data_IF_740007874532
#
_entry.id   IF_740007874532
#
_cell.length_a   1.000
_cell.length_b   1.000
_cell.length_c   1.000
_cell.angle_alpha   90.00
_cell.angle_beta   90.00
_cell.angle_gamma   90.00
#
_symmetry.space_group_name_H-M   'P 1'
#
loop_
_entity.id
_entity.type
_entity.pdbx_description
1 polymer ?
#
# COMPACT_ATOMS: atom_id res chain seq x y z
N UNK A 1 -4.90 -12.00 10.14
CA UNK A 1 -5.09 -11.53 11.19
C UNK A 1 -6.29 -10.92 11.55
N UNK A 2 -7.10 -10.86 12.76
CA UNK A 2 -8.58 -10.31 12.53
C UNK A 2 -8.40 -9.10 12.36
N UNK A 3 -9.14 -8.00 10.96
CA UNK A 3 -9.48 -6.97 10.70
C UNK A 3 -8.06 -6.25 10.72
N UNK A 4 -6.76 -6.80 11.27
CA UNK A 4 -5.42 -6.32 10.23
C UNK A 4 -5.19 -6.98 9.15
N UNK A 5 -5.80 -7.16 8.06
CA UNK A 5 -5.96 -7.88 6.43
C UNK A 5 -6.38 -6.71 5.58
N UNK A 6 -6.03 -6.49 4.20
CA UNK A 6 -6.94 -5.81 3.44
C UNK A 6 -6.48 -6.23 1.66
N UNK A 7 -7.47 -6.06 1.45
CA UNK A 7 -7.21 -6.34 -0.32
C UNK A 7 -7.63 -5.18 -1.33
N UNK A 8 -6.66 -4.87 -2.25
CA UNK A 8 -6.91 -3.90 -2.95
C UNK A 8 -6.72 -4.47 -4.65
N UNK A 9 -6.59 -4.05 -5.43
CA UNK A 9 -6.54 -4.22 -6.97
C UNK A 9 -5.81 -2.66 -7.61
N UNK A 10 -5.34 -3.42 -8.60
CA UNK A 10 -4.16 -2.60 -9.19
C UNK A 10 -4.28 -2.89 -10.81
N UNK A 11 -4.58 -2.00 -11.67
CA UNK A 11 -5.12 -2.17 -13.19
C UNK A 11 -3.79 -1.50 -13.68
N UNK A 12 -3.26 -2.61 -14.27
CA UNK A 12 -1.74 -1.46 -15.46
C UNK A 12 -2.04 -1.25 -16.41
N UNK A 13 -1.83 0.30 -16.61
CA UNK A 13 -2.84 1.02 -17.86
C UNK A 13 -0.73 1.46 -18.56
N UNK A 14 -0.91 1.84 -19.63
CA UNK A 14 -0.07 2.29 -20.46
C UNK A 14 0.77 3.50 -19.88
N UNK A 15 0.39 4.21 -18.86
CA UNK A 15 1.25 5.25 -17.87
C UNK A 15 2.31 4.58 -16.90
N UNK A 16 1.74 3.18 -17.25
CA UNK A 16 2.63 2.29 -15.88
C UNK A 16 3.90 1.01 -16.27
N UNK A 17 3.68 1.25 -17.92
CA UNK A 17 5.00 0.69 -18.67
C UNK A 17 6.21 1.51 -18.44
N UNK A 18 6.86 0.16 -17.93
CA UNK A 18 8.40 -0.25 -18.22
C UNK A 18 8.84 -0.82 -19.27
N UNK A 19 9.41 -1.82 -19.58
CA UNK A 19 9.99 -2.25 -20.39
C UNK A 19 8.64 -2.44 -21.10
N UNK A 20 9.08 -2.65 -22.85
CA UNK A 20 7.43 -2.88 -23.90
C UNK A 20 6.45 -3.85 -23.32
N UNK A 21 5.04 -3.82 -23.09
CA UNK A 21 4.03 -4.62 -22.81
C UNK A 21 4.22 -4.79 -21.24
N UNK A 22 4.82 -4.28 -20.32
CA UNK A 22 4.84 -5.06 -19.23
C UNK A 22 5.14 -3.83 -18.27
N UNK A 23 4.43 -3.87 -16.76
CA UNK A 23 4.64 -2.63 -15.88
C UNK A 23 6.01 -2.51 -15.00
N UNK A 24 6.12 -1.08 -15.21
CA UNK A 24 7.10 -0.36 -14.34
C UNK A 24 7.41 -1.44 -13.28
N UNK A 25 8.76 -1.58 -12.13
CA UNK A 25 8.82 -2.12 -11.23
C UNK A 25 8.74 -1.32 -10.37
N UNK A 26 9.41 0.31 -10.27
CA UNK A 26 8.99 1.40 -9.67
C UNK A 26 7.74 1.35 -8.68
N UNK A 27 6.48 1.28 -10.47
CA UNK A 27 5.37 1.59 -9.96
C UNK A 27 4.25 0.93 -9.56
N UNK A 28 5.24 -0.46 -9.53
CA UNK A 28 4.23 -1.48 -8.97
C UNK A 28 4.94 -1.53 -7.00
N UNK A 29 6.25 -1.18 -7.06
CA UNK A 29 6.59 -0.87 -5.58
C UNK A 29 6.17 0.04 -4.97
N UNK A 30 5.32 1.12 -5.63
CA UNK A 30 4.80 2.31 -5.08
C UNK A 30 3.44 2.17 -5.24
N UNK A 31 2.48 1.03 -5.92
CA UNK A 31 1.18 0.39 -5.38
C UNK A 31 1.44 -0.83 -4.30
N UNK A 32 1.97 -1.33 -4.22
CA UNK A 32 2.61 -2.11 -2.88
C UNK A 32 2.77 -1.37 -1.32
N UNK A 33 3.31 -0.15 -1.84
CA UNK A 33 4.01 0.57 -0.51
C UNK A 33 2.52 1.09 -0.41
N UNK A 34 1.50 1.95 -1.45
CA UNK A 34 0.02 2.39 -1.16
C UNK A 34 -0.56 1.05 -0.17
N UNK A 35 -0.81 0.25 -0.81
CA UNK A 35 -1.35 -0.90 -0.27
C UNK A 35 -0.98 -1.45 1.30
N UNK A 36 0.12 -1.59 1.59
CA UNK A 36 1.01 -1.92 2.74
C UNK A 36 1.23 -0.94 3.60
N UNK A 37 0.67 0.50 3.72
CA UNK A 37 0.42 2.17 4.21
C UNK A 37 -0.74 2.48 4.70
N UNK A 38 -2.10 1.34 4.32
CA UNK A 38 -3.27 1.53 4.14
C UNK A 38 -3.40 0.17 5.39
N UNK A 39 -2.64 -0.30 5.81
CA UNK A 39 -2.58 -0.97 7.00
C UNK A 39 -2.36 -0.40 8.46
N UNK A 40 -1.73 1.29 8.23
CA UNK A 40 -0.94 1.99 9.34
C UNK A 40 -2.87 2.21 9.28
N UNK A 41 -3.95 2.85 8.22
CA UNK A 41 -5.04 3.24 8.84
C UNK A 41 -6.01 2.41 9.43
N UNK A 42 -6.34 1.24 9.48
CA UNK A 42 -6.49 0.24 9.78
C UNK A 42 -6.40 0.09 11.27
N UNK A 43 -4.98 0.24 11.82
CA UNK A 43 -4.84 0.28 13.19
C UNK A 43 -4.81 1.92 13.42
N UNK A 44 -4.88 2.66 12.98
CA UNK A 44 -5.20 3.69 12.95
C UNK A 44 -3.98 4.46 14.20
N UNK A 45 -2.84 4.41 13.15
CA UNK A 45 -1.15 4.64 13.74
C UNK A 45 -0.64 5.26 12.39
N UNK A 46 -0.28 6.70 12.65
CA UNK A 46 0.54 7.52 11.59
C UNK A 46 2.07 6.67 11.60
N UNK A 47 2.16 6.76 10.63
CA UNK A 47 3.22 5.56 10.23
C UNK A 47 4.38 6.38 9.10
N UNK A 48 5.63 6.10 9.07
CA UNK A 48 6.36 6.03 7.96
C UNK A 48 6.61 4.73 7.37
N UNK A 49 7.38 4.70 5.77
CA UNK A 49 7.96 3.97 5.66
C UNK A 49 9.34 3.76 5.97
N UNK A 50 9.70 3.47 6.35
CA UNK A 50 11.38 2.92 6.83
C UNK A 50 11.88 2.05 6.03
N UNK A 51 11.40 0.88 5.58
CA UNK A 51 12.11 -0.21 4.85
C UNK A 51 10.74 -1.10 3.74
N UNK A 52 11.06 -1.21 2.24
CA UNK A 52 10.08 -1.74 1.76
C UNK A 52 10.95 -2.61 0.76
N UNK A 53 10.72 -4.28 0.76
CA UNK A 53 11.23 -5.09 -0.02
C UNK A 53 10.43 -5.72 -1.09
N UNK A 54 10.41 -5.85 -2.57
CA UNK A 54 9.50 -6.24 -3.25
C UNK A 54 10.63 -7.19 -4.31
N UNK A 55 9.54 -8.30 -4.64
CA UNK A 55 10.58 -9.41 -5.16
C UNK A 55 9.76 -9.67 -6.63
N UNK A 56 9.85 -9.04 -7.55
CA UNK A 56 9.07 -9.68 -9.02
C UNK A 56 9.54 -11.06 -9.66
N UNK A 57 8.11 -11.44 -9.47
CA UNK A 57 8.19 -13.27 -9.45
C UNK A 57 7.93 -13.48 -10.85
N UNK A 58 6.95 -12.91 -11.17
CA UNK A 58 6.96 -12.72 -13.20
C UNK A 58 6.58 -11.64 -13.34
N UNK A 59 6.57 -11.40 -15.02
CA UNK A 59 6.07 -9.66 -15.47
C UNK A 59 4.91 -10.00 -15.58
N UNK A 60 4.56 -8.66 -15.28
CA UNK A 60 3.23 -8.04 -14.90
C UNK A 60 2.59 -7.61 -15.95
N UNK A 61 2.17 -7.57 -17.48
CA UNK A 61 1.96 -7.14 -18.63
C UNK A 61 0.25 -5.90 -18.46
N UNK A 62 0.75 -5.20 -19.56
CA UNK A 62 -0.13 -4.17 -19.82
C UNK A 62 -1.55 -4.60 -19.64
N UNK A 63 -2.70 -3.92 -19.28
CA UNK A 63 -3.76 -4.48 -19.00
C UNK A 63 -3.77 -5.72 -18.10
N UNK A 64 -3.51 -5.86 -17.45
CA UNK A 64 -3.45 -6.93 -15.86
C UNK A 64 -3.67 -5.95 -14.92
N UNK A 65 -4.92 -6.63 -14.20
CA UNK A 65 -5.11 -6.34 -12.95
C UNK A 65 -5.01 -7.61 -11.80
N UNK A 66 -3.74 -7.04 -11.08
CA UNK A 66 -3.02 -7.41 -10.02
C UNK A 66 -4.20 -7.77 -8.66
N UNK A 67 -4.42 -8.33 -8.13
CA UNK A 67 -5.09 -8.46 -6.31
C UNK A 67 -4.11 -8.71 -5.64
N UNK A 68 -3.95 -7.88 -4.92
CA UNK A 68 -3.26 -7.69 -4.00
C UNK A 68 -3.38 -8.00 -2.21
N UNK A 69 -3.23 -8.93 -1.75
CA UNK A 69 -3.52 -8.96 -0.05
C UNK A 69 -2.66 -8.59 0.78
N UNK A 70 -2.65 -7.62 1.44
CA UNK A 70 -1.53 -7.43 2.78
C UNK A 70 -2.29 -7.96 3.91
N UNK A 71 -1.54 -7.56 4.82
CA UNK A 71 -1.70 -8.40 6.27
C UNK A 71 -0.33 -7.63 7.08
N UNK A 72 -0.55 -7.94 8.56
CA UNK A 72 0.08 -6.85 9.32
C UNK A 72 0.71 -8.21 10.03
N UNK A 73 1.79 -8.33 9.76
CA UNK A 73 2.40 -9.70 10.24
C UNK A 73 3.46 -9.47 11.72
N UNK A 74 3.38 -8.56 12.14
CA UNK A 74 3.95 -8.12 13.70
C UNK A 74 4.21 -6.39 14.09
N UNK A 75 4.13 -6.83 15.52
CA UNK A 75 4.31 -5.21 16.12
C UNK A 75 5.47 -5.86 17.01
N UNK A 76 6.26 -4.73 17.40
CA UNK A 76 7.60 -4.67 18.17
C UNK A 76 7.51 -2.93 18.34
N UNK A 77 6.97 -2.43 19.48
CA UNK A 77 6.89 -0.97 19.52
C UNK A 77 6.69 -0.54 18.89
N UNK A 78 6.87 0.56 18.21
CA UNK A 78 7.00 1.67 17.41
C UNK A 78 6.66 0.75 16.19
N UNK A 79 7.95 0.11 15.93
CA UNK A 79 7.69 -1.24 14.68
C UNK A 79 7.00 -1.94 13.79
N UNK A 80 6.37 -2.04 12.76
CA UNK A 80 4.99 -2.77 12.51
C UNK A 80 5.59 -3.36 11.16
N UNK A 81 5.62 -4.45 11.15
CA UNK A 81 6.00 -5.40 9.97
C UNK A 81 4.43 -5.89 9.02
N UNK A 82 4.93 -5.88 8.19
CA UNK A 82 4.04 -5.79 7.12
C UNK A 82 4.31 -7.07 5.70
N UNK A 83 3.50 -7.62 5.11
CA UNK A 83 3.59 -8.52 3.93
C UNK A 83 2.28 -8.35 3.04
N UNK A 84 2.41 -8.16 1.54
CA UNK A 84 1.72 -8.21 0.58
C UNK A 84 1.89 -9.10 -0.27
N UNK A 85 1.56 -10.14 -1.50
CA UNK A 85 1.04 -10.51 -2.41
C UNK A 85 0.46 -10.00 -3.38
N UNK A 86 0.93 -10.24 -4.48
CA UNK A 86 0.10 -9.48 -5.58
C UNK A 86 -0.14 -10.54 -6.78
N UNK A 87 -1.57 -11.18 -7.33
CA UNK A 87 -1.73 -12.52 -7.91
C UNK A 87 -2.09 -11.72 -9.39
N UNK A 88 -2.01 -12.51 -10.57
CA UNK A 88 -2.66 -11.59 -12.01
C UNK A 88 -3.71 -12.29 -11.88
N UNK A 89 -4.24 -11.12 -12.80
CA UNK A 89 -6.06 -11.91 -13.07
C UNK A 89 -7.18 -11.82 -12.09
N UNK A 90 -6.95 -12.59 -11.20
CA UNK A 90 -8.00 -12.99 -9.75
C UNK A 90 -7.43 -13.31 -8.73
N UNK A 91 -8.18 -13.09 -7.80
CA UNK A 91 -7.32 -13.44 -6.24
C UNK A 91 -6.98 -14.87 -5.76
N UNK A 92 -6.71 -15.66 -7.16
CA UNK A 92 -6.54 -16.90 -7.24
C UNK A 92 -5.51 -17.08 -7.90
N UNK A 93 -5.24 -16.03 -8.93
CA UNK A 93 -4.10 -16.28 -9.65
C UNK A 93 -3.24 -16.50 -9.41
N UNK A 94 -1.73 -16.85 -10.73
CA UNK A 94 -0.31 -16.87 -10.12
C UNK A 94 0.12 -15.31 -9.06
N UNK A 95 1.18 -16.06 -8.35
CA UNK A 95 1.82 -14.70 -7.76
C UNK A 95 2.81 -14.08 -8.76
N UNK A 96 2.61 -12.78 -8.94
CA UNK A 96 3.47 -12.05 -9.76
C UNK A 96 4.64 -11.44 -8.76
N UNK A 97 4.29 -10.80 -7.56
CA UNK A 97 4.87 -9.88 -6.36
C UNK A 97 4.72 -10.06 -5.37
N UNK A 98 5.98 -10.20 -5.05
CA UNK A 98 5.84 -9.64 -2.99
C UNK A 98 6.43 -8.74 -2.53
N UNK A 99 5.73 -8.44 -1.49
CA UNK A 99 6.58 -7.29 -0.83
C UNK A 99 6.57 -7.74 0.68
N UNK A 100 7.30 -6.90 1.34
CA UNK A 100 7.77 -7.27 2.88
C UNK A 100 7.86 -5.83 2.86
N UNK A 101 7.08 -4.91 4.15
CA UNK A 101 7.76 -3.95 4.77
C UNK A 101 8.24 -3.35 5.88
N UNK A 102 8.26 -2.54 6.30
CA UNK A 102 8.53 -2.13 7.90
C UNK A 102 8.21 -0.46 8.10
N UNK A 103 7.25 -0.43 8.73
CA UNK A 103 6.72 1.21 9.25
C UNK A 103 6.99 1.25 10.40
N UNK A 104 7.34 2.51 10.93
CA UNK A 104 7.83 3.20 12.05
C UNK A 104 6.25 4.26 12.50
N UNK A 105 5.79 3.79 13.76
CA UNK A 105 4.76 4.78 13.99
C UNK A 105 5.29 6.20 14.49
N UNK A 106 4.79 6.95 14.16
CA UNK A 106 5.36 8.54 14.64
C UNK A 106 4.16 9.16 14.93
N UNK A 107 4.51 10.09 16.21
CA UNK A 107 3.31 11.08 16.32
C UNK A 107 2.34 12.15 15.69
N UNK A 108 1.22 11.98 15.86
CA UNK A 108 0.32 12.59 14.68
C UNK A 108 0.96 14.42 14.21
N UNK A 109 1.46 14.69 15.72
CA UNK A 109 1.95 16.14 15.62
C UNK A 109 3.09 16.23 14.81
N UNK A 110 3.94 15.18 14.34
CA UNK A 110 5.14 14.84 13.23
C UNK A 110 4.91 15.07 11.89
N UNK A 111 3.22 14.46 11.42
CA UNK A 111 2.45 14.90 10.38
C UNK A 111 2.32 16.57 10.21
N UNK A 112 1.79 16.92 11.55
CA UNK A 112 1.26 17.91 11.22
C UNK A 112 2.34 19.04 11.02
N UNK A 113 3.40 19.06 12.13
CA UNK A 113 4.53 19.79 11.86
C UNK A 113 4.91 19.69 10.22
N UNK A 114 4.61 18.81 9.61
CA UNK A 114 5.62 18.93 7.93
C UNK A 114 4.67 18.97 7.26
N UNK A 115 3.49 18.64 7.60
CA UNK A 115 2.62 18.53 6.11
C UNK A 115 2.07 20.00 5.75
N UNK A 116 2.19 20.43 4.47
CA UNK A 116 1.33 21.65 3.76
C UNK A 116 0.16 21.69 4.49
N UNK A 117 -0.03 23.85 4.57
CA UNK A 117 -1.13 23.99 5.31
C UNK A 117 -2.45 24.01 4.56
N UNK A 118 -2.38 23.76 3.21
CA UNK A 118 -3.70 23.46 2.60
C UNK A 118 -4.12 21.89 3.24
N UNK A 119 -3.07 21.24 3.07
CA UNK A 119 -3.40 19.84 3.42
C UNK A 119 -4.09 19.91 5.33
N UNK A 120 -3.34 20.24 5.78
CA UNK A 120 -3.74 20.87 7.12
C UNK A 120 -5.31 20.99 7.35
N UNK A 121 -5.53 22.10 6.46
CA UNK A 121 -7.10 22.57 6.41
C UNK A 121 -8.15 22.06 5.59
N UNK A 122 -7.76 20.90 4.77
CA UNK A 122 -8.77 20.43 3.73
C UNK A 122 -8.96 18.74 5.29
N UNK A 123 -7.73 18.10 6.48
CA UNK A 123 -8.15 17.63 6.63
C UNK A 123 -8.77 17.56 8.00
N UNK A 124 -8.85 19.09 8.64
CA UNK A 124 -9.81 19.57 9.60
C UNK A 124 -10.96 19.79 9.31
N UNK A 125 -11.42 19.82 7.96
CA UNK A 125 -12.48 20.35 7.44
C UNK A 125 -13.09 18.90 7.43
N UNK A 126 -12.85 17.81 6.84
CA UNK A 126 -13.13 15.94 6.92
C UNK A 126 -12.77 15.59 7.73
N UNK A 127 -12.84 15.79 9.18
CA UNK A 127 -11.97 14.78 10.26
C UNK A 127 -12.30 13.30 9.37
N UNK A 128 -13.35 12.90 9.30
CA UNK A 128 -13.96 11.74 8.44
C UNK A 128 -12.63 10.35 7.77
N UNK A 129 -11.83 11.69 6.95
CA UNK A 129 -11.09 11.07 6.04
C UNK A 129 -9.78 10.47 6.88
N UNK A 130 -9.51 10.65 7.90
CA UNK A 130 -8.83 9.88 9.09
C UNK A 130 -9.15 8.63 9.75
N UNK A 131 -10.58 8.62 10.02
CA UNK A 131 -10.94 8.39 10.39
C UNK A 131 -11.60 6.37 9.97
N UNK A 132 -11.69 6.53 8.40
CA UNK A 132 -12.28 5.60 7.65
C UNK A 132 -11.40 4.58 6.65
N UNK A 133 -11.27 3.65 6.65
CA UNK A 133 -10.44 2.99 5.50
C UNK A 133 -11.12 1.76 5.09
N UNK A 134 -11.25 1.88 3.36
CA UNK A 134 -12.30 0.70 3.35
C UNK A 134 -10.68 -0.56 3.09
N UNK A 135 -11.08 -1.59 3.50
CA UNK A 135 -10.50 -2.91 3.51
C UNK A 135 -10.40 -3.31 1.85
N UNK A 136 -11.47 -2.78 0.75
CA UNK A 136 -10.79 -3.50 -0.29
C UNK A 136 -11.09 -2.25 -1.10
N UNK A 137 -9.78 -1.63 -1.71
CA UNK A 137 -9.89 -0.46 -2.51
C UNK A 137 -9.09 -0.33 -3.76
N UNK A 138 -8.97 0.32 -4.71
CA UNK A 138 -8.65 0.70 -6.19
C UNK A 138 -7.05 1.41 -6.18
N UNK A 139 -5.79 0.61 -6.16
CA UNK A 139 -4.69 1.80 -6.22
C UNK A 139 -4.58 2.26 -7.29
N UNK A 140 -4.51 3.62 -7.14
CA UNK A 140 -3.84 4.04 -8.40
C UNK A 140 -2.83 4.96 -8.21
N UNK A 141 -1.66 4.64 -8.50
CA UNK A 141 0.01 5.12 -8.30
C UNK A 141 0.54 6.12 -8.83
#
# INVERSE_FOLDING_TARGET
GDGQNLTATFTVTEDHQGAPGLAHGGLLSLAFDEALGKLMWLIRSPAVTARLETDFILPVPMGTTLHISAEITGQVNRKVYCSAIGRIGSSDGPIAVRAASLYVIVPMQHFLDNAPAEYLAHVTAHPELLAFVDPEFEINP
#
